data_IF_159548716121
#
_entry.id   IF_159548716121
#
_cell.length_a   1.000
_cell.length_b   1.000
_cell.length_c   1.000
_cell.angle_alpha   90.00
_cell.angle_beta   90.00
_cell.angle_gamma   90.00
#
_symmetry.space_group_name_H-M   'P 1'
#
loop_
_entity.id
_entity.type
_entity.pdbx_description
1 polymer ?
#
# COMPACT_ATOMS: atom_id res chain seq x y z
N UNK A 1 19.82 4.32 20.34
CA UNK A 1 18.62 4.40 19.41
C UNK A 1 18.78 4.53 18.36
N UNK A 2 18.24 4.27 17.39
CA UNK A 2 18.28 4.46 15.77
C UNK A 2 17.65 5.75 15.26
N UNK A 3 18.24 6.52 14.49
CA UNK A 3 17.67 7.75 14.17
C UNK A 3 16.67 7.62 13.11
N UNK A 4 15.71 7.98 13.24
CA UNK A 4 14.41 7.73 11.48
C UNK A 4 15.30 8.25 11.03
N UNK A 5 15.52 7.44 9.56
CA UNK A 5 15.56 7.18 8.17
C UNK A 5 15.23 6.54 7.28
N UNK A 6 13.50 5.74 7.72
CA UNK A 6 12.94 4.94 7.22
C UNK A 6 12.55 5.18 5.65
N UNK A 7 11.73 6.35 5.90
CA UNK A 7 10.79 7.05 4.49
C UNK A 7 11.47 8.64 4.07
N UNK A 8 11.12 8.74 3.28
CA UNK A 8 11.51 10.25 2.57
C UNK A 8 11.34 11.47 3.98
N UNK A 9 10.10 11.11 4.67
CA UNK A 9 10.07 12.18 5.83
C UNK A 9 11.18 12.61 6.51
N UNK A 10 12.22 11.87 6.57
CA UNK A 10 13.27 12.06 6.92
C UNK A 10 13.69 12.53 8.87
N UNK A 11 12.67 12.13 9.76
CA UNK A 11 12.07 13.01 10.80
C UNK A 11 13.23 13.05 11.63
N UNK A 12 14.45 12.26 11.59
CA UNK A 12 15.45 12.18 12.58
C UNK A 12 15.78 11.79 13.78
N UNK A 13 14.22 11.36 14.29
CA UNK A 13 14.02 11.42 15.88
C UNK A 13 14.88 9.97 16.43
N UNK A 14 15.07 9.61 17.33
CA UNK A 14 15.17 8.43 18.09
C UNK A 14 13.64 7.70 18.28
N UNK A 15 13.66 6.68 17.81
CA UNK A 15 12.06 6.05 17.49
C UNK A 15 12.04 5.41 18.75
N UNK A 16 11.19 5.33 19.47
CA UNK A 16 10.87 4.31 20.75
C UNK A 16 10.38 3.23 20.00
N UNK A 17 11.15 2.27 21.07
CA UNK A 17 10.03 0.61 20.43
C UNK A 17 9.10 1.12 20.57
N UNK A 18 8.08 0.60 22.00
CA UNK A 18 6.98 0.61 21.94
C UNK A 18 5.97 2.10 21.62
N UNK A 19 4.96 2.10 21.26
CA UNK A 19 4.19 3.43 21.20
C UNK A 19 4.15 3.52 22.60
N UNK A 20 3.86 3.27 23.38
CA UNK A 20 3.78 3.74 25.20
C UNK A 20 5.40 3.71 25.27
N UNK A 21 6.50 3.43 25.14
CA UNK A 21 7.51 3.39 25.37
C UNK A 21 8.21 4.98 25.45
N UNK A 22 9.33 5.76 25.92
CA UNK A 22 9.96 6.70 26.33
C UNK A 22 10.26 6.70 24.72
N UNK A 23 10.94 7.72 24.26
CA UNK A 23 11.41 8.76 22.94
C UNK A 23 10.66 9.20 22.06
N UNK A 24 10.81 9.37 20.77
CA UNK A 24 9.90 10.63 19.87
C UNK A 24 9.41 9.78 19.19
N UNK A 25 7.92 10.09 18.27
CA UNK A 25 7.22 9.33 17.24
C UNK A 25 7.51 10.58 15.99
N UNK A 26 8.20 9.85 14.56
CA UNK A 26 7.86 10.72 13.96
C UNK A 26 6.86 11.03 13.24
N UNK A 27 6.78 11.64 12.33
CA UNK A 27 5.75 11.92 11.28
C UNK A 27 4.27 10.72 11.39
N UNK A 28 4.98 9.45 11.03
CA UNK A 28 3.74 8.21 11.27
C UNK A 28 2.94 7.75 12.44
N UNK A 29 3.32 8.89 13.57
CA UNK A 29 3.34 8.56 15.05
C UNK A 29 3.00 7.65 15.70
N UNK A 30 4.18 6.50 15.30
CA UNK A 30 4.50 5.11 15.57
C UNK A 30 5.87 4.67 16.41
N UNK A 31 5.91 3.74 17.11
CA UNK A 31 7.15 3.31 17.57
C UNK A 31 7.19 2.21 16.92
N UNK A 32 8.54 1.83 17.14
CA UNK A 32 9.28 0.15 16.05
C UNK A 32 8.67 -0.57 15.95
N UNK A 33 7.86 -1.39 17.18
CA UNK A 33 6.56 -2.38 17.16
C UNK A 33 5.72 -2.23 16.30
N UNK A 34 5.24 -3.42 15.59
CA UNK A 34 3.82 -2.82 14.09
C UNK A 34 2.81 -2.75 15.46
N UNK A 35 2.15 -1.61 14.87
CA UNK A 35 0.84 -1.82 15.26
C UNK A 35 -0.17 -2.49 13.73
N UNK A 36 -0.98 -3.78 14.35
CA UNK A 36 -1.99 -4.09 12.83
C UNK A 36 -2.91 -4.20 13.52
N UNK A 37 -4.21 -3.56 12.53
CA UNK A 37 -5.43 -3.43 12.53
C UNK A 37 -6.53 -4.50 12.02
N UNK A 38 -5.65 -5.23 11.53
CA UNK A 38 -6.46 -6.46 10.68
C UNK A 38 -5.64 -7.61 10.40
N UNK A 39 -5.92 -8.68 10.26
CA UNK A 39 -4.99 -9.55 9.26
C UNK A 39 -6.18 -10.89 9.43
N UNK A 40 -6.23 -10.62 7.81
CA UNK A 40 -7.33 -12.00 7.03
C UNK A 40 -7.35 -11.67 5.56
N UNK A 41 -8.24 -12.87 5.48
CA UNK A 41 -8.17 -12.73 3.82
C UNK A 41 -8.74 -11.97 3.45
N UNK A 42 -8.34 -11.15 2.09
CA UNK A 42 -8.98 -9.87 1.51
C UNK A 42 -9.25 -10.66 0.33
N UNK A 43 -10.46 -10.03 -0.26
CA UNK A 43 -10.89 -10.53 -1.52
C UNK A 43 -11.08 -9.18 -2.65
N UNK A 44 -10.33 -7.79 -2.58
CA UNK A 44 -10.84 -6.89 -3.28
C UNK A 44 -9.57 -5.93 -3.47
N UNK A 45 -8.41 -6.55 -3.60
CA UNK A 45 -7.14 -6.53 -4.09
C UNK A 45 -7.68 -6.50 -5.71
N UNK A 46 -6.35 -5.68 -6.66
CA UNK A 46 -6.53 -6.55 -7.76
C UNK A 46 -6.53 -8.46 -8.49
N UNK A 47 -6.88 -8.34 -9.40
CA UNK A 47 -7.34 -9.66 -9.53
C UNK A 47 -6.04 -10.76 -9.20
N UNK A 48 -5.11 -10.05 -9.62
CA UNK A 48 -3.36 -10.87 -10.10
C UNK A 48 -3.01 -11.10 -8.30
N UNK A 49 -3.53 -10.56 -7.38
CA UNK A 49 -3.10 -10.55 -5.79
C UNK A 49 -4.46 -11.09 -5.28
N UNK A 50 -5.12 -11.09 -4.88
CA UNK A 50 -6.53 -11.22 -4.55
C UNK A 50 -7.00 -12.90 -4.99
N UNK A 51 -7.00 -13.01 -6.57
CA UNK A 51 -7.19 -14.08 -6.82
C UNK A 51 -8.33 -14.57 -6.16
N UNK A 52 -9.14 -15.93 -6.48
CA UNK A 52 -9.86 -16.99 -5.71
C UNK A 52 -10.02 -16.85 -4.30
N UNK A 53 -9.02 -17.41 -3.89
CA UNK A 53 -8.68 -17.76 -2.24
C UNK A 53 -8.45 -16.32 -1.14
N UNK A 54 -8.30 -15.39 -2.26
CA UNK A 54 -8.12 -14.10 -1.02
C UNK A 54 -6.62 -13.67 -1.03
N UNK A 55 -6.26 -12.29 -0.73
CA UNK A 55 -4.44 -12.39 -0.27
C UNK A 55 -4.72 -12.02 1.19
N UNK A 56 -3.98 -12.63 2.02
CA UNK A 56 -3.44 -12.78 3.12
C UNK A 56 -3.16 -11.32 3.58
N UNK A 57 -4.04 -10.29 4.06
CA UNK A 57 -3.53 -8.97 4.22
C UNK A 57 -3.52 -8.74 5.68
N UNK A 58 -2.38 -8.09 5.98
CA UNK A 58 -2.13 -7.30 7.00
C UNK A 58 -1.91 -5.85 6.99
N UNK A 59 -2.88 -5.18 7.54
CA UNK A 59 -3.60 -4.06 7.36
C UNK A 59 -2.72 -3.13 8.73
N UNK A 60 -1.77 -1.89 8.25
CA UNK A 60 -0.58 -1.45 9.38
C UNK A 60 -1.01 -0.46 9.79
N UNK A 61 -1.00 -0.16 11.09
CA UNK A 61 -2.04 1.38 11.65
C UNK A 61 -0.58 2.48 11.44
N UNK A 62 -0.88 3.82 11.43
CA UNK A 62 -0.17 4.58 11.00
C UNK A 62 -0.03 5.10 9.70
N UNK A 63 0.45 5.91 9.15
CA UNK A 63 1.21 6.45 7.73
C UNK A 63 2.15 7.09 7.44
N UNK A 64 3.04 7.04 7.07
CA UNK A 64 3.82 8.37 6.01
C UNK A 64 3.36 9.63 5.40
N UNK A 65 1.79 9.29 4.67
CA UNK A 65 1.83 10.45 3.93
C UNK A 65 0.44 11.02 4.77
N UNK A 66 -0.71 10.53 5.29
CA UNK A 66 -1.75 11.14 6.05
C UNK A 66 -2.78 11.71 4.75
N UNK A 67 -2.60 11.71 3.64
CA UNK A 67 -3.69 11.99 2.69
C UNK A 67 -4.88 12.02 3.26
N UNK A 68 -5.85 13.54 2.83
CA UNK A 68 -7.20 13.71 3.09
C UNK A 68 -8.38 13.08 2.73
N UNK A 69 -8.22 12.26 2.02
CA UNK A 69 -9.28 11.37 1.91
C UNK A 69 -8.70 10.16 1.87
N UNK A 70 -7.72 9.58 2.53
CA UNK A 70 -7.65 8.40 2.90
C UNK A 70 -8.45 7.28 3.05
N UNK A 71 -9.49 6.54 2.17
CA UNK A 71 -10.22 5.42 2.59
C UNK A 71 -10.14 4.28 4.18
N UNK A 72 -8.57 4.48 4.46
CA UNK A 72 -8.27 3.89 5.79
C UNK A 72 -7.82 5.10 6.60
N UNK A 73 -8.64 5.57 6.64
CA UNK A 73 -8.51 7.11 7.62
C UNK A 73 -8.51 6.93 8.87
N UNK A 74 -9.31 5.86 9.28
CA UNK A 74 -9.15 5.09 10.99
C UNK A 74 -7.90 4.65 11.37
N UNK A 75 -7.12 3.84 10.38
CA UNK A 75 -6.16 2.76 10.95
C UNK A 75 -4.60 3.91 10.65
N UNK A 76 -4.56 4.49 9.23
CA UNK A 76 -3.65 5.42 8.93
C UNK A 76 -3.39 6.80 9.77
N UNK A 77 -4.75 7.70 9.83
CA UNK A 77 -4.22 8.96 10.59
C UNK A 77 -5.14 8.30 12.31
N UNK A 78 -6.23 8.03 12.52
CA UNK A 78 -6.23 8.11 14.20
C UNK A 78 -5.70 6.46 14.66
N UNK A 79 -5.58 5.51 13.76
CA UNK A 79 -4.20 4.69 14.43
C UNK A 79 -4.59 3.79 15.22
N UNK A 80 -6.13 2.92 15.18
CA UNK A 80 -6.67 2.46 15.75
C UNK A 80 -6.06 0.91 15.40
N UNK A 81 -5.49 0.21 16.33
CA UNK A 81 -4.95 -1.20 15.95
C UNK A 81 -4.11 -1.46 17.22
N UNK A 82 -3.58 -2.80 17.04
CA UNK A 82 -3.11 -3.55 18.30
C UNK A 82 -1.68 -3.45 18.57
N UNK A 83 -0.54 -2.95 19.04
CA UNK A 83 0.64 -3.08 18.96
C UNK A 83 1.12 -4.47 19.10
N UNK A 84 1.99 -5.56 18.48
CA UNK A 84 2.40 -6.75 18.34
C UNK A 84 4.09 -7.08 18.22
N UNK A 85 4.23 -7.85 18.62
CA UNK A 85 5.86 -8.03 18.87
C UNK A 85 5.96 -8.72 17.15
N UNK A 86 7.59 -9.02 17.21
CA UNK A 86 7.81 -9.04 15.68
C UNK A 86 7.60 -10.95 14.86
N UNK A 87 7.57 -11.53 16.69
CA UNK A 87 7.45 -12.70 16.39
C UNK A 87 5.62 -12.77 16.14
N UNK A 88 4.64 -12.59 16.99
CA UNK A 88 4.07 -12.30 16.14
C UNK A 88 3.12 -11.95 14.95
N UNK A 89 3.87 -11.00 14.14
CA UNK A 89 3.66 -10.83 13.02
C UNK A 89 4.21 -11.98 12.44
N UNK A 90 5.40 -13.04 12.83
CA UNK A 90 5.73 -14.05 11.85
C UNK A 90 4.57 -14.85 12.06
N UNK A 91 3.52 -15.29 12.91
CA UNK A 91 2.82 -16.14 13.06
C UNK A 91 1.72 -16.15 12.35
N UNK A 92 1.11 -14.54 12.47
CA UNK A 92 -0.01 -14.51 11.80
C UNK A 92 0.51 -14.29 9.84
N UNK A 93 1.48 -14.55 9.61
CA UNK A 93 1.51 -14.80 8.18
C UNK A 93 1.25 -16.33 7.83
N UNK A 94 1.68 -16.92 8.67
CA UNK A 94 1.69 -18.46 8.72
C UNK A 94 0.21 -18.58 8.96
N UNK A 95 -0.42 -18.28 9.69
CA UNK A 95 -2.27 -18.53 9.63
C UNK A 95 -3.11 -18.08 8.69
N UNK A 96 -2.85 -16.93 8.06
CA UNK A 96 -2.94 -16.45 6.48
C UNK A 96 -2.30 -17.49 5.74
N UNK A 97 -1.57 -17.94 5.64
CA UNK A 97 -1.15 -18.93 4.52
C UNK A 97 -1.78 -19.99 5.03
N UNK A 98 -1.98 -20.58 6.21
CA UNK A 98 -2.88 -21.80 6.58
C UNK A 98 -4.71 -22.04 6.25
N UNK A 99 -4.93 -20.45 6.48
CA UNK A 99 -6.29 -20.39 5.75
C UNK A 99 -6.48 -20.54 4.08
N UNK A 100 -5.53 -20.24 3.87
CA UNK A 100 -5.23 -20.83 2.12
C UNK A 100 -5.03 -19.22 0.82
N UNK A 101 -4.18 -18.53 1.65
CA UNK A 101 -3.94 -16.99 0.88
C UNK A 101 -3.26 -17.40 -0.26
N UNK A 102 -3.34 -16.64 -1.04
CA UNK A 102 -2.40 -16.72 -2.31
C UNK A 102 -1.16 -15.99 -2.25
N UNK A 103 -1.29 -15.24 -1.45
CA UNK A 103 0.06 -14.28 -0.67
C UNK A 103 -0.17 -13.83 0.18
N UNK A 104 1.00 -13.33 1.00
CA UNK A 104 1.02 -12.33 2.53
C UNK A 104 1.27 -10.76 1.56
N UNK A 105 0.02 -9.98 1.99
CA UNK A 105 -0.35 -8.51 1.19
C UNK A 105 0.29 -7.99 2.48
N UNK A 106 1.21 -6.83 2.46
CA UNK A 106 1.50 -5.87 3.62
C UNK A 106 0.85 -4.23 3.53
N UNK A 107 -0.30 -3.96 3.98
CA UNK A 107 -0.48 -2.80 3.61
C UNK A 107 -0.16 -1.96 4.60
N UNK A 108 0.63 -0.44 4.45
CA UNK A 108 0.89 0.34 4.08
C UNK A 108 2.01 0.15 5.42
N UNK A 109 3.54 -1.04 5.08
CA UNK A 109 3.83 -1.14 6.02
C UNK A 109 5.68 -0.46 6.15
N UNK A 110 5.37 0.52 5.56
CA UNK A 110 6.70 1.71 5.25
C UNK A 110 7.21 1.93 6.45
N UNK A 111 6.57 2.22 7.72
CA UNK A 111 7.36 2.75 8.76
C UNK A 111 7.57 1.66 9.96
N UNK A 112 7.04 0.52 9.55
CA UNK A 112 7.51 -0.96 9.97
C UNK A 112 8.44 -1.74 9.49
N UNK A 113 9.22 -1.09 8.68
CA UNK A 113 10.54 -1.72 7.81
C UNK A 113 11.26 -2.89 8.02
N UNK A 114 12.06 -2.33 9.34
CA UNK A 114 12.42 -3.08 10.33
C UNK A 114 12.01 -4.30 10.93
N UNK A 115 10.61 -4.19 11.43
CA UNK A 115 10.19 -5.10 11.96
C UNK A 115 9.21 -6.15 10.95
N UNK A 116 9.01 -5.41 9.56
CA UNK A 116 8.55 -6.51 8.49
C UNK A 116 10.04 -7.21 8.31
N UNK A 117 11.13 -7.08 7.85
CA UNK A 117 12.24 -7.04 7.96
C UNK A 117 12.65 -8.48 8.58
N UNK A 118 12.59 -8.32 9.79
CA UNK A 118 12.82 -9.29 10.88
C UNK A 118 11.41 -10.25 10.78
N UNK A 119 10.38 -10.16 10.53
CA UNK A 119 9.55 -10.99 10.81
C UNK A 119 9.35 -12.12 9.47
N UNK A 120 9.61 -11.49 8.63
CA UNK A 120 10.51 -12.31 7.18
C UNK A 120 11.56 -13.02 7.30
N UNK A 121 11.87 -13.63 8.54
CA UNK A 121 12.74 -14.31 8.23
C UNK A 121 13.15 -15.53 7.82
N UNK A 122 12.89 -16.42 7.29
CA UNK A 122 13.24 -17.35 6.17
C UNK A 122 12.13 -17.08 5.07
N UNK A 123 12.30 -18.13 4.33
CA UNK A 123 11.22 -17.39 2.93
C UNK A 123 9.94 -18.13 3.09
N UNK A 124 9.12 -17.70 2.69
CA UNK A 124 7.43 -17.90 3.00
C UNK A 124 7.06 -18.95 1.36
N UNK A 125 6.49 -19.51 1.53
CA UNK A 125 5.96 -20.62 0.47
C UNK A 125 5.35 -20.04 -0.22
N UNK A 126 4.52 -19.07 -0.46
CA UNK A 126 3.55 -17.83 -0.97
C UNK A 126 4.34 -16.60 -1.07
N UNK A 127 4.30 -15.52 -2.57
CA UNK A 127 4.98 -14.37 -2.46
C UNK A 127 4.44 -13.42 -1.09
N UNK A 128 4.74 -12.31 -0.88
CA UNK A 128 4.97 -11.31 -0.31
C UNK A 128 4.64 -10.20 -0.99
N UNK A 129 3.57 -9.21 -1.27
CA UNK A 129 3.07 -7.97 -1.30
C UNK A 129 3.71 -6.81 -0.81
N UNK A 130 4.27 -6.32 -0.79
CA UNK A 130 4.16 -4.93 -0.54
C UNK A 130 3.49 -3.69 -0.80
N UNK A 131 2.37 -3.71 -0.64
CA UNK A 131 1.13 -2.29 -0.43
C UNK A 131 1.40 -0.95 0.20
N UNK A 132 2.07 -0.44 -0.49
CA UNK A 132 2.47 1.12 -0.27
C UNK A 132 2.03 2.05 -0.90
N UNK A 133 1.86 3.58 -0.43
CA UNK A 133 1.37 4.84 -0.75
C UNK A 133 2.57 5.39 -1.96
N UNK A 134 3.68 4.87 -2.64
CA UNK A 134 4.59 4.70 -3.05
C UNK A 134 5.95 6.14 -2.64
N UNK A 135 5.48 6.89 -1.24
CA UNK A 135 6.36 7.81 -0.53
C UNK A 135 7.26 6.79 -0.01
N UNK A 136 8.34 6.25 -0.86
CA UNK A 136 9.46 5.22 -0.10
C UNK A 136 10.85 6.00 -0.67
N UNK A 137 11.69 5.41 0.39
CA UNK A 137 13.22 5.55 -0.09
C UNK A 137 13.51 4.73 -0.38
N UNK A 138 14.72 5.09 -1.41
CA UNK A 138 15.17 3.98 -2.11
C UNK A 138 15.68 2.96 -1.31
N UNK A 139 16.83 3.67 -0.09
CA UNK A 139 17.39 2.73 0.67
C UNK A 139 16.73 2.17 1.37
N UNK A 140 15.33 2.16 1.88
CA UNK A 140 14.19 1.23 2.52
C UNK A 140 14.28 0.05 1.08
N UNK A 141 13.74 0.61 0.01
CA UNK A 141 13.44 -0.45 -1.23
C UNK A 141 14.85 -1.51 -1.33
N UNK A 142 15.55 -1.04 -1.31
CA UNK A 142 17.32 -1.61 -1.42
C UNK A 142 17.00 -2.14 0.12
N UNK A 143 16.93 -2.27 1.39
CA UNK A 143 16.82 -3.32 2.69
C UNK A 143 16.37 -4.50 2.05
N UNK A 144 14.91 -3.85 1.65
CA UNK A 144 13.81 -5.26 1.68
C UNK A 144 14.03 -6.36 0.10
N UNK A 145 15.23 -6.15 0.29
CA UNK A 145 15.77 -6.96 -1.26
C UNK A 145 15.53 -8.36 -0.97
N UNK A 146 15.25 -9.45 -1.93
CA UNK A 146 14.82 -10.76 -1.64
C UNK A 146 13.65 -10.97 -0.65
N UNK A 147 13.58 -10.13 -0.12
CA UNK A 147 12.12 -10.23 1.02
C UNK A 147 11.10 -10.15 0.34
N UNK A 148 10.73 -9.39 -0.64
CA UNK A 148 9.76 -8.78 -1.19
C UNK A 148 9.86 -9.16 -2.76
N UNK A 149 9.05 -9.99 -3.00
CA UNK A 149 8.31 -10.61 -4.65
C UNK A 149 7.63 -9.51 -5.34
N UNK A 150 6.91 -8.61 -4.59
CA UNK A 150 5.57 -8.47 -5.35
C UNK A 150 5.66 -6.52 -4.87
N UNK A 151 5.64 -5.64 -5.36
CA UNK A 151 5.65 -4.34 -4.89
C UNK A 151 4.33 -3.58 -5.35
N UNK A 152 3.54 -2.78 -4.82
CA UNK A 152 2.10 -2.60 -5.48
C UNK A 152 2.51 -1.38 -4.54
N UNK A 153 3.23 -0.48 -5.18
CA UNK A 153 2.70 1.12 -5.18
C UNK A 153 1.74 1.97 -5.85
N UNK A 154 1.54 2.85 -5.04
CA UNK A 154 0.32 3.46 -5.53
C UNK A 154 1.57 4.99 -5.99
N UNK A 155 0.97 5.28 -7.57
CA UNK A 155 1.62 6.81 -7.66
C UNK A 155 0.67 7.62 -7.74
N UNK A 156 0.13 8.29 -6.75
CA UNK A 156 -0.75 8.96 -6.34
C UNK A 156 -0.72 10.84 -7.05
N UNK A 157 0.01 11.50 -7.75
CA UNK A 157 0.66 12.24 -7.73
C UNK A 157 1.67 12.64 -8.97
N UNK A 158 1.54 13.61 -10.11
CA UNK A 158 2.83 13.84 -10.72
C UNK A 158 2.80 15.22 -10.47
N UNK A 159 2.17 16.17 -9.90
CA UNK A 159 1.82 17.66 -9.11
C UNK A 159 2.19 17.57 -8.12
N UNK A 160 3.33 18.97 -7.41
CA UNK A 160 3.58 18.56 -6.10
C UNK A 160 2.45 19.85 -5.42
N UNK A 161 1.82 20.50 -6.51
CA UNK A 161 0.76 21.64 -5.52
C UNK A 161 -0.35 20.07 -5.27
N UNK A 162 -0.58 19.10 -5.75
CA UNK A 162 -1.68 18.58 -5.56
C UNK A 162 -0.66 17.42 -4.22
N UNK A 163 -0.08 16.93 -4.60
CA UNK A 163 0.79 16.29 -3.32
C UNK A 163 0.58 16.88 -2.23
N UNK A 164 1.45 18.21 -1.93
CA UNK A 164 1.40 18.98 -0.77
C UNK A 164 0.07 19.61 0.00
N UNK A 165 -0.98 19.57 -0.99
CA UNK A 165 -2.14 20.39 -0.52
C UNK A 165 -3.06 18.47 -0.03
N UNK A 166 -2.96 17.83 -0.50
CA UNK A 166 -3.62 16.84 -0.06
C UNK A 166 -3.27 15.38 0.60
N UNK A 167 -1.47 15.27 0.76
CA UNK A 167 -0.84 14.55 1.21
C UNK A 167 0.56 14.84 2.31
N UNK A 168 0.87 16.54 2.17
CA UNK A 168 1.85 17.18 2.89
C UNK A 168 2.96 16.58 2.09
N UNK A 169 3.38 16.46 1.22
CA UNK A 169 4.34 16.20 0.67
C UNK A 169 4.85 16.32 -0.98
N UNK A 170 5.07 17.74 -0.72
CA UNK A 170 5.57 18.60 -2.32
C UNK A 170 6.68 17.67 -2.96
N UNK A 171 7.36 16.92 -2.50
CA UNK A 171 8.22 15.87 -2.98
C UNK A 171 8.33 14.64 -3.47
N UNK A 172 6.50 14.59 -3.87
CA UNK A 172 6.13 12.97 -3.47
C UNK A 172 6.01 12.37 -4.62
N UNK A 173 6.39 12.69 -6.20
CA UNK A 173 6.36 12.14 -7.35
C UNK A 173 7.71 12.42 -7.50
N UNK A 174 8.91 13.07 -7.30
CA UNK A 174 10.68 12.80 -7.51
C UNK A 174 10.33 11.13 -6.28
N UNK A 175 9.84 11.70 -4.99
CA UNK A 175 10.56 10.19 -4.20
C UNK A 175 10.01 8.75 -4.59
N UNK A 176 8.31 8.72 -5.23
CA UNK A 176 7.98 7.87 -5.37
C UNK A 176 8.33 7.27 -6.83
N UNK A 177 8.98 8.32 -7.79
CA UNK A 177 9.34 7.22 -9.29
C UNK A 177 11.00 6.82 -9.08
N UNK A 178 11.46 7.45 -8.07
CA UNK A 178 12.57 6.83 -7.65
C UNK A 178 12.84 5.54 -7.36
N UNK A 179 11.26 5.67 -6.23
CA UNK A 179 11.34 4.03 -5.26
C UNK A 179 10.78 3.23 -6.44
N UNK A 180 10.06 3.30 -7.08
CA UNK A 180 9.56 2.55 -8.12
C UNK A 180 10.51 1.85 -9.34
N UNK A 181 11.75 3.53 -9.44
CA UNK A 181 12.12 2.10 -10.49
C UNK A 181 12.88 1.31 -9.34
N UNK A 182 13.58 1.81 -8.23
CA UNK A 182 14.76 0.53 -7.78
C UNK A 182 13.65 -0.72 -7.35
N UNK A 183 12.25 -0.54 -7.08
CA UNK A 183 11.14 -2.12 -6.68
C UNK A 183 11.27 -2.70 -8.20
N UNK A 184 11.54 -2.05 -9.50
CA UNK A 184 11.71 -2.54 -10.18
C UNK A 184 12.66 -3.32 -11.16
N UNK A 185 13.90 -2.45 -10.59
CA UNK A 185 15.26 -2.79 -10.88
C UNK A 185 15.77 -4.21 -9.51
N UNK A 186 14.71 -4.26 -9.00
CA UNK A 186 14.93 -5.71 -7.79
C UNK A 186 14.29 -7.21 -8.42
N UNK A 187 12.87 -6.58 -8.98
CA UNK A 187 12.15 -7.51 -10.00
C UNK A 187 12.32 -7.97 -11.11
N UNK A 188 12.31 -7.00 -11.68
CA UNK A 188 12.47 -6.96 -13.17
C UNK A 188 11.05 -7.72 -13.49
N UNK A 189 10.82 -7.40 -14.89
CA UNK A 189 9.39 -7.68 -15.65
C UNK A 189 8.67 -8.47 -14.47
N UNK A 190 7.37 -8.10 -14.96
CA UNK A 190 6.20 -9.16 -14.18
C UNK A 190 6.12 -10.77 -14.29
N UNK A 191 6.11 -10.94 -13.55
CA UNK A 191 5.64 -12.71 -13.79
C UNK A 191 4.44 -13.18 -13.22
N UNK A 192 3.29 -13.74 -14.13
CA UNK A 192 2.06 -14.18 -13.86
C UNK A 192 1.94 -15.72 -13.44
N UNK A 193 1.98 -16.51 -12.45
CA UNK A 193 1.34 -17.93 -12.48
C UNK A 193 0.42 -18.71 -13.04
N UNK A 194 0.39 -19.62 -13.59
CA UNK A 194 -0.57 -20.21 -13.94
C UNK A 194 -2.11 -20.11 -13.44
N UNK A 195 -1.92 -20.20 -12.27
CA UNK A 195 -3.02 -19.40 -11.57
C UNK A 195 -3.48 -18.11 -11.66
N UNK A 196 -3.13 -17.46 -12.55
CA UNK A 196 -3.49 -15.85 -12.31
C UNK A 196 -3.31 -15.10 -11.73
N UNK A 197 -1.52 -15.51 -10.75
CA UNK A 197 -1.76 -14.82 -9.66
C UNK A 197 0.07 -14.30 -9.15
N UNK A 198 0.09 -12.95 -9.40
CA UNK A 198 1.49 -12.21 -9.38
C UNK A 198 2.29 -13.11 -8.47
N UNK A 199 3.46 -13.42 -9.26
CA UNK A 199 4.58 -14.31 -8.41
C UNK A 199 6.13 -13.35 -7.98
N UNK A 200 5.89 -12.31 -9.12
CA UNK A 200 7.12 -11.10 -8.84
C UNK A 200 6.82 -10.14 -9.55
N UNK A 201 7.32 -8.85 -9.64
CA UNK A 201 7.46 -7.20 -10.35
C UNK A 201 6.39 -6.35 -9.71
N UNK A 202 6.50 -5.25 -9.99
CA UNK A 202 5.87 -4.20 -9.66
C UNK A 202 4.40 -4.29 -10.29
N UNK A 203 3.05 -3.89 -9.80
CA UNK A 203 1.83 -3.49 -9.88
C UNK A 203 1.84 -1.77 -9.43
N UNK A 204 1.60 -0.67 -10.43
CA UNK A 204 1.31 0.53 -9.83
C UNK A 204 0.24 1.19 -10.01
N UNK A 205 -0.17 1.26 -8.72
CA UNK A 205 -1.57 2.07 -9.33
C UNK A 205 -1.84 3.25 -8.76
N UNK A 206 -3.31 4.26 -10.23
CA UNK A 206 -3.11 5.81 -9.81
C UNK A 206 -4.65 5.60 -9.87
N UNK A 207 -5.24 6.06 -8.48
CA UNK A 207 -6.23 6.55 -8.17
C UNK A 207 -6.95 7.53 -8.73
N UNK A 208 -7.62 7.78 -9.51
CA UNK A 208 -8.10 9.02 -10.18
C UNK A 208 -8.61 10.09 -9.03
N UNK A 209 -8.31 11.38 -9.01
CA UNK A 209 -8.59 12.54 -7.94
C UNK A 209 -9.97 13.55 -8.89
N UNK A 210 -11.18 13.76 -8.60
CA UNK A 210 -12.17 14.59 -9.33
C UNK A 210 -11.67 16.05 -9.60
N UNK A 211 -11.61 16.92 -10.59
CA UNK A 211 -10.95 18.08 -11.37
C UNK A 211 -9.35 17.60 -11.30
N UNK A 212 -8.43 16.73 -11.07
CA UNK A 212 -7.26 16.28 -11.32
C UNK A 212 -6.95 15.74 -12.55
N UNK A 213 -7.21 16.11 -13.72
CA UNK A 213 -6.98 14.98 -15.25
C UNK A 213 -5.23 15.33 -14.62
N UNK A 214 -5.05 16.73 -14.93
CA UNK A 214 -3.89 17.03 -15.13
C UNK A 214 -2.59 16.35 -14.52
N UNK A 215 -3.24 15.65 -13.28
CA UNK A 215 -2.19 14.84 -12.23
C UNK A 215 -2.21 13.65 -12.94
N UNK A 216 -3.62 13.25 -13.28
CA UNK A 216 -3.84 11.93 -13.67
C UNK A 216 -2.79 11.45 -15.20
N UNK A 217 -2.65 12.96 -16.03
CA UNK A 217 -1.85 12.43 -17.34
C UNK A 217 -0.87 12.70 -17.52
N UNK A 218 -0.21 13.44 -16.17
CA UNK A 218 1.52 13.30 -15.77
C UNK A 218 1.96 12.03 -15.13
N UNK A 219 1.06 11.41 -14.47
CA UNK A 219 1.49 10.10 -14.28
C UNK A 219 1.44 8.67 -15.11
N UNK A 220 0.29 8.88 -16.26
CA UNK A 220 0.39 7.79 -16.95
C UNK A 220 1.47 8.14 -18.07
N UNK A 221 1.90 9.66 -18.23
CA UNK A 221 3.18 10.01 -19.32
C UNK A 221 4.55 9.20 -18.75
N UNK A 222 4.45 9.73 -17.69
CA UNK A 222 5.35 8.92 -16.40
C UNK A 222 5.87 7.44 -17.03
N UNK A 223 4.51 7.07 -16.54
CA UNK A 223 4.80 5.28 -16.55
C UNK A 223 5.02 4.84 -18.30
N UNK A 224 4.58 5.62 -19.40
CA UNK A 224 4.65 5.07 -20.40
C UNK A 224 5.99 5.72 -21.18
N UNK A 225 6.66 6.81 -20.56
CA UNK A 225 7.68 7.09 -21.56
C UNK A 225 9.05 6.52 -20.11
N UNK A 226 9.09 5.28 -19.07
CA UNK A 226 9.88 4.66 -18.30
C UNK A 226 9.81 3.45 -18.24
N UNK A 227 8.54 2.72 -18.23
CA UNK A 227 8.43 1.38 -18.73
C UNK A 227 7.67 0.61 -20.19
N UNK A 228 8.67 -0.04 -20.40
CA UNK A 228 7.97 -1.23 -21.61
C UNK A 228 6.76 -1.78 -21.34
N UNK A 229 5.93 -2.09 -22.37
CA UNK A 229 5.19 -3.61 -22.62
C UNK A 229 5.86 -4.69 -21.97
N UNK A 230 5.25 -5.40 -20.74
CA UNK A 230 5.79 -6.50 -19.80
C UNK A 230 6.66 -5.72 -18.79
N UNK A 231 7.10 -4.85 -18.84
CA UNK A 231 8.05 -4.45 -17.46
C UNK A 231 7.01 -4.43 -16.28
N UNK A 232 6.09 -3.64 -16.12
CA UNK A 232 4.97 -3.55 -15.06
C UNK A 232 3.86 -4.12 -15.45
N UNK A 233 3.08 -4.03 -14.26
CA UNK A 233 1.02 -4.06 -14.42
C UNK A 233 1.33 -2.30 -14.17
N UNK A 234 -0.13 -1.99 -14.68
CA UNK A 234 -0.87 -0.78 -14.40
C UNK A 234 -1.98 -0.94 -13.82
N UNK A 235 -2.60 -0.19 -12.92
CA UNK A 235 -3.56 -0.35 -11.80
C UNK A 235 -4.69 0.92 -12.21
N UNK A 236 -5.38 1.87 -13.13
CA UNK A 236 -5.86 2.96 -13.36
C UNK A 236 -7.48 2.41 -12.53
N UNK A 237 -7.49 3.31 -11.09
CA UNK A 237 -8.69 2.81 -10.21
C UNK A 237 -9.72 4.07 -10.14
N UNK A 238 -10.57 3.66 -10.02
CA UNK A 238 -12.36 4.21 -10.55
C UNK A 238 -12.70 4.61 -8.89
N UNK A 239 -12.31 4.41 -7.76
CA UNK A 239 -13.11 4.01 -6.91
C UNK A 239 -12.65 4.85 -5.40
N UNK A 240 -12.70 6.04 -5.95
CA UNK A 240 -12.48 7.61 -5.48
C UNK A 240 -13.76 7.56 -4.41
N UNK A 241 -14.21 7.80 -3.48
CA UNK A 241 -14.86 8.28 -2.30
C UNK A 241 -14.53 9.31 -1.46
N UNK A 242 -15.02 10.18 -1.17
CA UNK A 242 -14.64 11.16 -0.29
C UNK A 242 -14.52 10.69 0.86
N UNK A 243 -13.68 10.37 1.98
CA UNK A 243 -12.92 10.40 3.05
C UNK A 243 -12.22 10.77 3.88
N UNK A 244 -12.04 10.61 4.98
CA UNK A 244 -11.49 11.30 6.09
C UNK A 244 -12.04 12.63 6.30
N UNK A 245 -10.45 13.83 5.82
CA UNK A 245 -10.82 15.04 5.66
C UNK A 245 -11.25 15.29 4.59
N UNK A 246 -11.55 14.65 3.40
CA UNK A 246 -11.95 15.75 1.82
C UNK A 246 -13.08 16.27 2.29
N UNK A 247 -14.08 16.51 3.10
CA UNK A 247 -15.26 17.37 3.22
C UNK A 247 -14.25 19.10 3.28
N UNK A 248 -13.19 19.27 4.27
CA UNK A 248 -12.85 20.23 3.87
C UNK A 248 -12.00 21.18 2.36
N UNK A 249 -12.16 19.93 1.48
CA UNK A 249 -11.22 20.05 0.25
C UNK A 249 -12.55 20.42 -0.77
N UNK A 250 -13.41 21.21 -1.35
CA UNK A 250 -14.82 21.18 -1.79
C UNK A 250 -13.94 20.67 -3.37
N UNK A 251 -13.41 21.11 -4.31
CA UNK A 251 -12.83 20.21 -4.98
C UNK A 251 -12.88 18.66 -5.49
N UNK A 252 -11.99 18.31 -4.47
CA UNK A 252 -12.23 16.41 -4.51
C UNK A 252 -13.47 16.37 -3.37
N UNK A 253 -14.23 16.78 -2.79
CA UNK A 253 -15.58 16.40 -2.07
C UNK A 253 -16.28 16.15 -2.68
N UNK A 254 -16.16 15.27 -3.91
CA UNK A 254 -17.42 14.46 -4.64
C UNK A 254 -16.98 13.06 -5.11
N UNK A 255 -17.29 12.51 -5.97
CA UNK A 255 -17.05 11.33 -6.68
C UNK A 255 -16.58 12.00 -7.88
N UNK A 256 -15.57 11.27 -8.75
CA UNK A 256 -15.37 11.07 -10.12
C UNK A 256 -16.53 10.71 -11.13
N UNK A 257 -16.64 11.89 -12.11
CA UNK A 257 -17.49 12.00 -12.99
C UNK A 257 -17.39 10.69 -14.36
N UNK A 258 -18.33 9.86 -15.22
CA UNK A 258 -17.94 9.25 -15.80
C UNK A 258 -17.00 9.67 -17.26
N UNK A 259 -17.09 10.92 -17.35
CA UNK A 259 -16.58 12.00 -18.18
C UNK A 259 -15.42 12.22 -17.93
N UNK A 260 -14.73 12.16 -16.41
CA UNK A 260 -13.29 12.39 -16.34
C UNK A 260 -12.20 10.81 -15.97
N UNK A 261 -13.53 9.74 -16.50
CA UNK A 261 -12.90 8.56 -15.84
C UNK A 261 -12.79 8.21 -17.87
N UNK A 262 -13.57 7.97 -18.83
CA UNK A 262 -13.50 8.24 -20.11
C UNK A 262 -12.28 8.85 -20.66
N UNK A 263 -11.87 10.08 -19.94
CA UNK A 263 -10.77 10.81 -20.55
C UNK A 263 -9.52 10.35 -20.02
N UNK A 264 -9.44 9.51 -18.93
CA UNK A 264 -8.11 8.93 -18.25
C UNK A 264 -8.05 7.54 -18.77
N UNK A 265 -8.66 7.25 -19.36
CA UNK A 265 -9.14 5.85 -19.83
C UNK A 265 -8.47 5.84 -21.25
N UNK A 266 -8.84 6.40 -22.24
CA UNK A 266 -8.79 7.23 -23.58
C UNK A 266 -7.45 7.72 -23.78
N UNK A 267 -7.00 7.97 -22.64
CA UNK A 267 -5.87 8.81 -22.51
C UNK A 267 -4.50 8.05 -22.23
N UNK A 268 -4.78 6.86 -21.44
CA UNK A 268 -3.78 5.54 -21.10
C UNK A 268 -3.96 4.90 -22.22
N UNK A 269 -4.83 4.64 -22.91
CA UNK A 269 -4.70 3.90 -24.10
C UNK A 269 -4.53 4.34 -25.44
N UNK A 270 -4.02 5.63 -25.35
CA UNK A 270 -3.29 6.44 -26.55
C UNK A 270 -1.97 6.38 -26.39
N UNK A 271 -1.88 6.50 -25.30
CA UNK A 271 -0.13 6.23 -24.77
C UNK A 271 0.32 4.39 -24.64
N UNK A 272 -0.71 3.96 -25.04
CA UNK A 272 0.02 2.20 -25.70
C UNK A 272 0.01 1.62 -23.83
N UNK A 273 -0.29 1.90 -22.76
CA UNK A 273 -0.14 1.13 -21.19
C UNK A 273 -1.63 0.34 -21.28
N UNK A 274 -0.97 -0.96 -22.03
CA UNK A 274 -2.05 -2.24 -21.75
C UNK A 274 -1.93 -3.10 -21.31
N UNK A 275 -0.90 -3.38 -20.40
CA UNK A 275 -0.59 -4.70 -19.06
C UNK A 275 -1.05 -3.42 -18.27
N UNK A 276 -2.21 -4.30 -17.45
CA UNK A 276 -2.88 -4.22 -16.16
C UNK A 276 -4.25 -4.20 -16.18
N UNK A 277 -4.75 -3.02 -14.98
CA UNK A 277 -6.18 -3.46 -15.04
C UNK A 277 -7.15 -1.84 -14.84
N UNK A 278 -7.82 -1.53 -15.69
CA UNK A 278 -9.33 -0.83 -15.47
C UNK A 278 -10.34 -1.34 -14.43
N UNK A 279 -10.60 -0.01 -13.70
CA UNK A 279 -12.00 0.00 -12.77
C UNK A 279 -12.85 0.05 -13.52
N UNK A 280 -13.76 -1.09 -13.13
CA UNK A 280 -15.34 -0.80 -13.73
C UNK A 280 -16.04 -0.37 -12.62
N UNK A 281 -17.40 0.54 -12.67
CA UNK A 281 -18.13 1.72 -11.77
C UNK A 281 -18.83 1.01 -10.89
N UNK A 282 -18.48 -0.06 -10.43
CA UNK A 282 -19.27 -0.62 -9.37
C UNK A 282 -18.29 -1.10 -7.96
N UNK A 283 -16.51 -0.94 -8.23
CA UNK A 283 -15.86 -0.81 -7.91
C UNK A 283 -16.13 0.02 -6.81
N UNK A 284 -16.68 1.40 -6.71
CA UNK A 284 -16.65 2.67 -5.93
C UNK A 284 -18.19 1.69 -4.72
N UNK A 285 -17.87 1.19 -4.46
CA UNK A 285 -18.61 0.65 -3.27
C UNK A 285 -17.94 0.73 -1.90
N UNK A 286 -18.44 1.19 -0.78
CA UNK A 286 -17.85 1.28 0.48
C UNK A 286 -17.87 -0.28 1.35
N UNK A 287 -18.42 -1.01 0.70
CA UNK A 287 -18.72 -2.66 1.10
C UNK A 287 -16.80 -3.09 1.28
N UNK A 288 -16.51 -2.28 0.71
CA UNK A 288 -14.94 -3.12 -0.25
C UNK A 288 -13.92 -2.88 1.13
N UNK A 289 -14.09 -1.50 1.51
CA UNK A 289 -13.39 -1.27 3.08
C UNK A 289 -13.26 -2.27 4.33
N UNK A 290 -12.66 -3.02 4.53
CA UNK A 290 -13.05 -3.92 5.82
C UNK A 290 -13.13 -2.98 6.97
N UNK A 291 -14.01 -3.84 7.56
CA UNK A 291 -13.99 -3.06 9.47
C UNK A 291 -12.53 -3.48 10.28
N UNK A 292 -11.80 -2.69 10.30
CA UNK A 292 -10.67 -2.45 11.58
C UNK A 292 -10.85 -2.74 12.90
N UNK A 293 -11.53 -3.62 13.35
CA UNK A 293 -11.79 -4.23 14.29
C UNK A 293 -10.96 -5.48 14.95
N UNK A 294 -9.53 -5.56 15.08
CA UNK A 294 -8.55 -6.86 15.33
C UNK A 294 -8.87 -7.99 14.50
N UNK A 295 -9.30 -7.98 14.10
CA UNK A 295 -9.18 -9.59 13.66
C UNK A 295 -8.30 -10.16 13.28
N UNK A 296 -7.85 -11.22 13.70
CA UNK A 296 -6.72 -11.99 13.13
C UNK A 296 -5.31 -11.66 14.24
N UNK A 297 -5.42 -10.47 14.61
CA UNK A 297 -4.14 -9.97 15.16
C UNK A 297 -3.86 -10.38 16.83
N UNK A 298 -4.79 -10.82 17.50
CA UNK A 298 -4.47 -11.45 18.86
C UNK A 298 -4.44 -13.10 18.33
N UNK A 299 -3.46 -13.60 19.26
CA UNK A 299 -4.01 -15.33 18.70
C UNK A 299 -5.20 -15.88 19.51
N UNK A 300 -6.28 -16.60 19.03
CA UNK A 300 -6.80 -17.44 19.31
C UNK A 300 -6.34 -17.33 20.74
N UNK A 301 -7.93 -17.19 21.65
CA UNK A 301 -7.66 -17.66 22.94
C UNK A 301 -7.59 -19.44 22.94
N UNK A 302 -6.43 -20.14 23.47
CA UNK A 302 -6.62 -21.60 23.35
C UNK A 302 -7.98 -22.22 23.92
N UNK A 303 -8.89 -22.67 23.35
CA UNK A 303 -10.30 -23.21 23.98
C UNK A 303 -9.62 -24.01 25.17
N UNK A 304 -9.66 -23.85 26.42
CA UNK A 304 -9.20 -24.55 27.89
C UNK A 304 -10.32 -25.78 27.76
N UNK A 305 -10.52 -26.92 27.00
CA UNK A 305 -11.39 -27.55 26.92
C UNK A 305 -10.09 -28.69 28.27
N UNK A 306 -10.79 -28.24 29.02
CA UNK A 306 -10.61 -29.19 30.26
C UNK A 306 -11.64 -30.22 30.04
N UNK A 307 -11.46 -31.19 30.12
CA UNK A 307 -12.79 -32.74 30.29
C UNK A 307 -12.23 -33.16 31.73
#
# INVERSE_FOLDING_TARGET
>A
MSICNICPRGCRVPRRESIHGQGAVGYCRTGMLPIVSRAALHHWEEPCISGTRGAGTVFFAGCNLSCVYCQNYEISELRRGIEISVERLAEIYRELIAQGAHNIDLVTPTHFTHAVFQSLGEPLPVPVVYNCGGYESVHTVAFLRKKIQCWLPDLKYSDAVAAERYSSASDYFEKAVSAIEQMFRQTGPYEIGADGILKKGVLIRHLILPGQMKNTKGVLEYVAETFRKGDVLFSLMRQYTPHGRAEAFPEINRRITDEEYEEAEAYMEALGIEDGYVQQKESSDQSFIPVFDGTGVERAAESNTKK
#
